data_IF_509078947618
#
_entry.id   IF_509078947618
#
_cell.length_a   1.000
_cell.length_b   1.000
_cell.length_c   1.000
_cell.angle_alpha   90.00
_cell.angle_beta   90.00
_cell.angle_gamma   90.00
#
_symmetry.space_group_name_H-M   'P 1'
#
loop_
_entity.id
_entity.type
_entity.pdbx_description
1 polymer ?
#
# COMPACT_ATOMS: atom_id res chain seq x y z
N UNK A 1 -20.46 12.75 10.69
CA UNK A 1 -19.76 13.67 11.28
C UNK A 1 -19.10 12.53 12.25
N UNK A 2 -18.88 11.15 12.09
CA UNK A 2 -18.81 10.13 13.33
C UNK A 2 -17.92 9.24 13.28
N UNK A 3 -16.82 9.31 12.40
CA UNK A 3 -15.49 8.26 12.21
C UNK A 3 -14.58 8.92 12.62
N UNK A 4 -14.11 9.91 13.27
CA UNK A 4 -12.97 10.77 13.43
C UNK A 4 -12.63 10.80 14.43
N UNK A 5 -13.15 10.52 15.74
CA UNK A 5 -13.10 10.30 17.05
C UNK A 5 -12.34 9.07 17.73
N UNK A 6 -12.81 8.22 16.86
CA UNK A 6 -11.69 6.63 17.07
C UNK A 6 -10.30 6.70 17.01
N UNK A 7 -9.67 7.16 15.74
CA UNK A 7 -8.58 7.04 15.26
C UNK A 7 -7.97 8.64 16.50
N UNK A 8 -8.33 9.48 16.06
CA UNK A 8 -7.99 10.50 17.55
C UNK A 8 -8.00 10.11 18.61
N UNK A 9 -8.83 8.51 19.04
CA UNK A 9 -8.68 8.18 20.50
C UNK A 9 -6.88 6.82 20.64
N UNK A 10 -7.00 6.31 18.94
CA UNK A 10 -5.87 5.45 19.75
C UNK A 10 -4.68 6.04 19.08
N UNK A 11 -4.56 7.24 18.69
CA UNK A 11 -3.22 7.97 18.62
C UNK A 11 -3.19 8.44 19.96
N UNK A 12 -4.13 9.19 20.56
CA UNK A 12 -4.17 9.32 21.96
C UNK A 12 -3.82 8.72 22.77
N UNK A 13 -4.29 7.29 22.96
CA UNK A 13 -4.04 6.41 24.05
C UNK A 13 -3.04 5.11 23.74
N UNK A 14 -2.17 5.79 22.48
CA UNK A 14 -1.06 5.04 22.26
C UNK A 14 0.27 5.87 22.26
N UNK A 15 -0.07 7.12 22.64
CA UNK A 15 1.25 8.41 22.42
C UNK A 15 1.13 8.42 24.49
N UNK A 16 0.87 8.38 25.21
CA UNK A 16 1.25 8.41 26.74
C UNK A 16 2.11 7.29 26.93
N UNK A 17 3.63 7.82 26.85
CA UNK A 17 4.84 7.14 27.16
C UNK A 17 5.36 6.56 26.03
N UNK A 18 6.49 7.12 25.68
CA UNK A 18 8.32 6.63 25.36
C UNK A 18 7.85 6.27 24.24
N UNK A 19 9.55 6.07 23.42
CA UNK A 19 9.45 5.59 22.18
C UNK A 19 8.76 4.59 21.11
N UNK A 20 7.82 4.74 20.38
CA UNK A 20 7.31 4.00 19.42
C UNK A 20 8.26 3.21 18.94
N UNK A 21 8.27 1.78 19.14
CA UNK A 21 9.13 0.80 18.10
C UNK A 21 8.75 0.81 16.94
N UNK A 22 9.68 0.64 15.77
CA UNK A 22 9.77 0.85 14.40
C UNK A 22 8.76 0.15 14.02
N UNK A 23 8.21 -1.09 14.43
CA UNK A 23 6.65 -1.71 13.91
C UNK A 23 5.98 -1.26 14.42
N UNK A 24 5.67 -0.41 15.72
CA UNK A 24 4.13 0.16 15.42
C UNK A 24 4.59 1.46 14.25
N UNK A 25 5.54 2.28 14.46
CA UNK A 25 5.49 3.08 13.35
C UNK A 25 4.91 3.00 12.07
N UNK A 26 5.09 2.03 11.47
CA UNK A 26 5.41 1.59 10.31
C UNK A 26 3.48 1.29 9.84
N UNK A 27 3.29 0.36 10.89
CA UNK A 27 2.00 0.07 11.20
C UNK A 27 0.75 1.59 11.15
N UNK A 28 0.90 2.17 11.88
CA UNK A 28 0.19 3.71 11.63
C UNK A 28 0.72 4.54 10.76
N UNK A 29 1.86 4.04 9.53
CA UNK A 29 1.85 4.67 8.58
C UNK A 29 0.91 4.13 7.72
N UNK A 30 1.10 3.02 7.47
CA UNK A 30 0.33 2.13 6.92
C UNK A 30 -1.77 2.36 7.02
N UNK A 31 -1.83 2.56 7.99
CA UNK A 31 -3.02 2.94 8.26
C UNK A 31 -3.42 4.34 7.74
N UNK A 32 -2.58 5.38 8.20
CA UNK A 32 -3.05 6.64 7.67
C UNK A 32 -2.47 6.87 5.70
N UNK A 33 -2.23 6.17 5.50
CA UNK A 33 -2.01 6.26 3.59
C UNK A 33 -3.62 5.21 3.68
N UNK A 34 -3.76 4.79 3.91
CA UNK A 34 -5.11 3.54 3.42
C UNK A 34 -6.22 5.04 3.75
N UNK A 35 -6.34 5.74 4.97
CA UNK A 35 -7.37 6.52 5.27
C UNK A 35 -7.25 7.92 4.34
N UNK A 36 -6.23 8.53 4.47
CA UNK A 36 -6.51 9.08 3.30
C UNK A 36 -6.94 9.67 2.13
N UNK A 37 -6.09 8.09 1.62
CA UNK A 37 -6.96 7.89 0.06
C UNK A 37 -8.53 7.51 0.17
N UNK A 38 -8.85 6.99 1.40
CA UNK A 38 -10.27 6.55 1.45
C UNK A 38 -11.27 7.73 1.40
N UNK A 39 -10.45 8.71 2.54
CA UNK A 39 -11.54 10.36 2.82
C UNK A 39 -10.79 11.20 1.42
N UNK A 40 -10.58 10.88 0.44
CA UNK A 40 -10.06 11.48 -0.93
C UNK A 40 -9.22 12.51 -0.98
N UNK A 41 -8.51 12.57 -0.13
CA UNK A 41 -7.46 13.67 -0.25
C UNK A 41 -6.41 13.33 -1.51
N UNK A 42 -5.93 14.53 -1.82
CA UNK A 42 -4.88 14.68 -3.04
C UNK A 42 -3.35 14.38 -2.44
N UNK A 43 -2.53 14.18 -3.85
CA UNK A 43 -1.30 14.11 -3.07
C UNK A 43 -0.63 14.87 -2.59
N UNK A 44 -0.95 16.33 -3.29
CA UNK A 44 -0.43 17.49 -2.57
C UNK A 44 -0.89 17.95 -1.00
N UNK A 45 -1.84 17.33 -0.60
CA UNK A 45 -2.36 17.50 0.54
C UNK A 45 -2.24 16.55 1.60
N UNK A 46 -1.89 15.50 1.11
CA UNK A 46 -1.57 14.74 2.05
C UNK A 46 -0.42 14.11 2.46
N UNK A 47 0.64 15.12 2.81
CA UNK A 47 1.99 15.61 3.39
C UNK A 47 1.62 16.67 4.66
N UNK A 48 0.80 17.49 4.38
CA UNK A 48 0.69 18.04 5.19
C UNK A 48 -0.75 17.47 6.86
N UNK A 49 -1.33 16.59 5.64
CA UNK A 49 -2.29 15.87 6.85
C UNK A 49 -1.56 14.86 7.44
N UNK A 50 -0.39 14.31 6.84
CA UNK A 50 0.40 13.25 7.65
C UNK A 50 1.30 13.76 8.69
N UNK A 51 1.81 14.60 8.24
CA UNK A 51 2.61 15.82 9.25
C UNK A 51 2.01 16.24 10.62
N UNK A 52 0.75 16.50 10.03
CA UNK A 52 -0.44 17.11 11.10
C UNK A 52 -1.15 15.70 12.30
N UNK A 53 -0.90 14.79 11.69
CA UNK A 53 -1.32 13.59 12.39
C UNK A 53 -0.36 13.06 13.13
N UNK A 54 0.80 12.97 12.86
CA UNK A 54 2.17 12.76 13.40
C UNK A 54 3.10 13.45 14.37
N UNK A 55 2.43 14.85 14.36
CA UNK A 55 3.51 16.13 14.82
C UNK A 55 4.04 15.80 16.41
N UNK A 56 2.94 15.13 17.41
CA UNK A 56 3.62 15.00 18.38
C UNK A 56 4.72 13.50 19.14
N UNK A 57 4.66 12.86 17.73
CA UNK A 57 5.85 11.44 17.95
C UNK A 57 7.28 11.85 18.52
N UNK A 58 7.93 11.25 19.51
CA UNK A 58 8.96 11.37 19.57
C UNK A 58 9.46 9.90 19.78
N UNK A 59 10.70 9.72 18.37
CA UNK A 59 11.10 10.80 17.56
C UNK A 59 10.38 11.28 16.55
N UNK A 60 10.47 12.41 15.97
CA UNK A 60 10.04 13.10 14.73
C UNK A 60 10.14 11.86 13.98
N UNK A 61 9.07 12.32 12.62
CA UNK A 61 8.92 11.36 11.70
C UNK A 61 9.94 11.42 10.58
N UNK A 62 10.79 10.41 9.74
CA UNK A 62 12.26 10.31 9.51
C UNK A 62 11.72 10.54 8.10
N UNK A 63 12.93 10.56 7.27
CA UNK A 63 12.89 11.25 5.53
C UNK A 63 12.20 10.21 5.33
N UNK A 64 13.02 8.62 6.07
CA UNK A 64 12.45 7.19 5.20
C UNK A 64 11.01 6.72 5.65
N UNK A 65 10.77 7.22 6.71
CA UNK A 65 8.88 7.53 7.05
C UNK A 65 7.67 8.24 5.76
N UNK A 66 8.67 9.36 5.77
CA UNK A 66 8.11 9.89 5.00
C UNK A 66 7.32 9.56 3.55
N UNK A 67 8.84 8.78 2.80
CA UNK A 67 8.91 8.29 1.78
C UNK A 67 8.02 6.99 1.50
N UNK A 68 8.25 5.71 2.50
CA UNK A 68 7.33 5.38 2.84
C UNK A 68 6.06 5.47 2.88
N UNK A 69 5.41 6.35 3.76
CA UNK A 69 3.89 6.81 3.12
C UNK A 69 3.84 7.11 2.42
N UNK A 70 4.38 7.96 1.39
CA UNK A 70 3.94 8.76 -0.14
C UNK A 70 4.11 7.20 -0.77
N UNK A 71 4.90 6.28 -0.53
CA UNK A 71 4.78 4.81 -1.54
C UNK A 71 3.41 3.98 -1.55
N UNK A 72 3.34 3.86 -0.16
CA UNK A 72 1.94 3.46 0.28
C UNK A 72 0.84 3.87 0.00
N UNK A 73 0.43 5.40 0.05
CA UNK A 73 -0.26 5.64 -0.66
C UNK A 73 -0.51 6.13 -2.02
N UNK A 74 0.56 5.81 -2.79
CA UNK A 74 0.53 5.76 -4.35
C UNK A 74 0.19 4.16 -4.94
N UNK A 75 0.69 3.61 -4.11
CA UNK A 75 0.69 1.84 -4.34
C UNK A 75 -0.87 1.76 -3.74
N UNK A 76 -1.84 2.46 -3.26
CA UNK A 76 -3.02 2.18 -2.58
C UNK A 76 -4.23 2.93 -3.63
N UNK A 77 -3.43 3.95 -4.17
CA UNK A 77 -4.44 5.04 -4.86
C UNK A 77 -4.70 3.99 -6.16
N UNK A 78 -3.13 3.94 -6.99
CA UNK A 78 -3.59 3.36 -8.20
C UNK A 78 -4.09 1.73 -7.95
N UNK A 79 -4.04 0.80 -6.94
CA UNK A 79 -4.71 -0.23 -6.23
C UNK A 79 -6.01 0.05 -6.80
N UNK A 80 -6.58 0.63 -5.94
CA UNK A 80 -7.97 1.42 -6.28
C UNK A 80 -8.48 1.84 -7.45
N UNK A 81 -7.62 2.51 -8.09
CA UNK A 81 -8.16 3.12 -9.60
C UNK A 81 -7.94 2.13 -10.73
N UNK A 82 -7.46 0.99 -10.70
CA UNK A 82 -7.60 0.16 -11.55
C UNK A 82 -8.75 -0.76 -11.32
N UNK A 83 -9.78 -0.90 -12.39
CA UNK A 83 -10.95 -1.84 -12.67
C UNK A 83 -9.85 -2.73 -13.46
N UNK A 84 -10.51 -4.14 -12.98
CA UNK A 84 -9.80 -5.27 -13.76
C UNK A 84 -11.40 -5.95 -13.64
N UNK A 85 -11.81 -6.44 -14.84
CA UNK A 85 -12.99 -6.81 -15.31
C UNK A 85 -12.81 -8.75 -15.42
N UNK A 86 -11.76 -9.01 -16.15
CA UNK A 86 -11.48 -10.10 -17.19
C UNK A 86 -10.01 -10.47 -16.20
N UNK A 87 -9.97 -11.99 -16.41
CA UNK A 87 -8.67 -12.93 -15.72
C UNK A 87 -7.35 -12.47 -17.01
N UNK A 88 -8.31 -12.22 -18.01
CA UNK A 88 -7.16 -12.18 -19.39
C UNK A 88 -6.58 -10.76 -19.04
N UNK A 89 -7.21 -9.77 -18.77
CA UNK A 89 -6.34 -8.32 -17.87
C UNK A 89 -5.36 -8.67 -17.29
N UNK A 90 -5.63 -9.49 -15.86
CA UNK A 90 -5.06 -9.56 -14.83
C UNK A 90 -3.91 -10.17 -15.53
N UNK A 91 -3.84 -11.47 -15.84
CA UNK A 91 -2.34 -12.26 -16.52
C UNK A 91 -1.85 -11.10 -17.22
N UNK A 92 -2.25 -10.24 -18.28
CA UNK A 92 -1.38 -9.56 -19.07
C UNK A 92 -0.98 -8.43 -18.55
N UNK A 93 -1.65 -7.79 -17.05
CA UNK A 93 -0.66 -7.15 -16.14
C UNK A 93 -0.03 -7.41 -15.50
N UNK A 94 0.26 -8.85 -15.13
CA UNK A 94 1.72 -9.55 -14.42
C UNK A 94 2.18 -10.21 -15.44
N UNK A 95 2.51 -9.63 -16.58
CA UNK A 95 3.01 -10.33 -17.85
C UNK A 95 2.83 -11.86 -17.89
N UNK A 96 1.58 -12.75 -18.13
CA UNK A 96 1.19 -14.23 -17.94
C UNK A 96 0.96 -14.75 -19.10
N UNK A 97 1.38 -15.36 -20.00
CA UNK A 97 0.40 -16.03 -20.55
C UNK A 97 -0.91 -16.50 -20.61
N UNK A 98 -1.92 -16.39 -21.29
CA UNK A 98 -3.59 -16.25 -21.24
C UNK A 98 -3.77 -17.88 -21.27
N UNK A 99 -2.83 -18.62 -21.66
CA UNK A 99 -2.67 -20.28 -21.76
C UNK A 99 -2.81 -20.38 -20.09
N UNK A 100 -2.39 -19.82 -19.31
CA UNK A 100 -2.35 -20.37 -17.87
C UNK A 100 -3.92 -20.00 -17.47
N UNK A 101 -5.09 -19.63 -18.31
CA UNK A 101 -6.05 -20.10 -17.92
C UNK A 101 -6.90 -21.01 -17.71
N UNK A 102 -6.27 -22.05 -18.40
CA UNK A 102 -6.53 -23.55 -18.81
C UNK A 102 -5.68 -24.50 -17.42
N UNK A 103 -4.99 -24.18 -16.80
CA UNK A 103 -4.58 -24.36 -15.33
C UNK A 103 -5.95 -24.54 -14.26
N UNK A 104 -5.90 -26.02 -13.45
CA UNK A 104 -6.82 -25.86 -12.53
C UNK A 104 -6.19 -24.56 -11.55
N UNK A 105 -7.34 -23.68 -10.76
CA UNK A 105 -7.13 -22.76 -9.95
C UNK A 105 -5.98 -22.68 -8.80
N UNK A 106 -5.70 -23.92 -8.34
CA UNK A 106 -4.63 -24.28 -7.25
C UNK A 106 -3.22 -23.40 -8.35
N UNK A 107 -3.13 -24.18 -9.22
CA UNK A 107 -1.91 -24.32 -10.14
C UNK A 107 -1.89 -22.87 -10.40
N UNK A 108 -2.91 -22.35 -10.98
CA UNK A 108 -2.53 -20.94 -11.67
C UNK A 108 -2.20 -20.10 -10.45
N UNK A 109 -3.29 -20.43 -8.86
CA UNK A 109 -2.77 -19.51 -7.97
C UNK A 109 -1.26 -19.57 -7.14
N UNK A 110 -0.61 -20.63 -7.50
CA UNK A 110 0.89 -20.82 -7.21
C UNK A 110 1.76 -20.06 -8.09
N UNK A 111 1.55 -20.04 -9.28
CA UNK A 111 2.25 -19.55 -10.23
C UNK A 111 1.71 -18.68 -10.64
N UNK A 112 0.82 -17.18 -10.08
CA UNK A 112 0.69 -16.08 -9.84
C UNK A 112 1.25 -15.57 -8.65
N UNK A 113 1.24 -16.20 -7.63
CA UNK A 113 1.89 -16.18 -6.17
C UNK A 113 3.72 -15.67 -6.80
N UNK A 114 4.05 -16.85 -7.16
CA UNK A 114 5.46 -16.86 -8.06
C UNK A 114 5.77 -15.43 -8.78
N UNK A 115 4.92 -15.11 -9.52
CA UNK A 115 5.40 -14.31 -10.41
C UNK A 115 5.28 -12.78 -9.69
N UNK A 116 4.01 -12.86 -9.04
CA UNK A 116 3.86 -11.36 -8.48
C UNK A 116 4.94 -10.76 -7.37
N UNK A 117 5.07 -12.15 -6.31
CA UNK A 117 6.40 -11.62 -5.52
C UNK A 117 7.80 -11.48 -6.13
N UNK A 118 8.18 -11.94 -7.16
CA UNK A 118 9.32 -12.07 -8.32
C UNK A 118 9.25 -10.42 -8.23
N UNK A 119 7.90 -9.80 -8.83
CA UNK A 119 8.34 -8.38 -9.80
C UNK A 119 8.23 -7.71 -8.41
N UNK A 120 7.70 -7.71 -7.46
CA UNK A 120 7.43 -6.95 -6.09
C UNK A 120 8.81 -6.76 -5.63
N UNK A 121 9.66 -8.09 -5.61
CA UNK A 121 11.13 -7.44 -5.38
C UNK A 121 11.87 -6.76 -6.06
N UNK A 122 12.18 -7.01 -7.45
CA UNK A 122 11.89 -6.57 -8.18
C UNK A 122 12.15 -5.06 -8.73
N UNK A 123 10.87 -4.80 -8.05
CA UNK A 123 10.37 -2.98 -8.20
C UNK A 123 10.71 -2.64 -6.82
N UNK A 124 11.00 -3.43 -5.71
CA UNK A 124 10.91 -2.68 -4.25
C UNK A 124 12.56 -3.28 -3.44
N UNK A 125 13.74 -3.15 -4.66
CA UNK A 125 14.85 -3.70 -3.95
C UNK A 125 14.99 -3.09 -2.41
N UNK A 126 14.76 -1.11 -2.67
CA UNK A 126 14.74 -0.06 -1.90
C UNK A 126 13.72 0.93 -1.48
N UNK A 127 13.89 1.51 -0.90
CA UNK A 127 12.79 2.55 -0.52
C UNK A 127 12.57 3.44 -1.85
N UNK A 128 13.95 4.51 -2.37
CA UNK A 128 13.68 4.98 -3.57
C UNK A 128 13.04 4.31 -4.81
N UNK A 129 13.12 2.88 -4.88
CA UNK A 129 12.79 2.05 -5.79
C UNK A 129 11.17 2.22 -5.68
N UNK A 130 10.93 1.45 -4.42
CA UNK A 130 9.56 1.33 -3.82
C UNK A 130 8.68 2.66 -3.99
N UNK A 131 9.24 3.74 -3.91
CA UNK A 131 8.62 4.75 -4.09
C UNK A 131 8.73 5.42 -5.49
N UNK A 132 9.52 5.02 -6.31
CA UNK A 132 9.47 5.26 -7.64
C UNK A 132 8.45 4.30 -8.59
N UNK A 133 8.92 3.01 -8.16
CA UNK A 133 7.54 2.11 -8.74
C UNK A 133 6.01 1.64 -8.03
N UNK A 134 6.04 3.08 -7.42
CA UNK A 134 4.36 2.49 -6.40
C UNK A 134 3.42 2.02 -7.30
N UNK A 135 3.47 3.12 -8.47
CA UNK A 135 1.89 3.02 -8.76
C UNK A 135 1.62 1.27 -9.65
N UNK A 136 3.11 1.33 -10.22
CA UNK A 136 2.99 -0.23 -11.04
C UNK A 136 2.80 -1.64 -10.31
N UNK A 137 3.38 -1.23 -8.96
CA UNK A 137 3.00 -2.04 -7.77
C UNK A 137 1.81 -2.38 -7.29
N UNK A 138 1.05 -1.13 -7.07
CA UNK A 138 -0.25 -1.11 -6.65
C UNK A 138 -1.55 -1.71 -7.56
N UNK A 139 -1.16 -1.68 -9.27
CA UNK A 139 -2.31 -2.30 -10.45
C UNK A 139 -1.39 -3.81 -10.42
N UNK A 140 -0.25 -3.83 -10.12
CA UNK A 140 -0.23 -5.50 -10.61
C UNK A 140 -0.51 -6.02 -9.20
N UNK A 141 -0.62 -5.52 -7.55
CA UNK A 141 -1.27 -6.06 -6.64
C UNK A 141 -2.70 -6.03 -6.85
N UNK A 142 -3.55 -5.40 -7.74
CA UNK A 142 -4.88 -5.72 -8.09
C UNK A 142 -5.19 -6.31 -8.86
N UNK A 143 -4.01 -7.20 -9.72
CA UNK A 143 -4.05 -7.86 -10.64
C UNK A 143 -3.63 -9.41 -9.92
N UNK A 144 -3.29 -9.44 -8.61
CA UNK A 144 -2.52 -10.56 -8.10
C UNK A 144 -4.03 -10.96 -7.10
N UNK A 145 -4.35 -9.88 -6.98
CA UNK A 145 -5.75 -10.01 -5.80
C UNK A 145 -6.86 -10.69 -6.57
N UNK A 146 -7.04 -9.85 -7.84
CA UNK A 146 -8.11 -10.09 -8.86
C UNK A 146 -8.15 -12.16 -9.07
N UNK A 147 -6.80 -12.70 -9.27
CA UNK A 147 -6.76 -14.07 -9.52
C UNK A 147 -6.57 -14.81 -8.09
N UNK A 148 -6.48 -14.55 -7.38
CA UNK A 148 -6.04 -15.33 -6.13
C UNK A 148 -6.78 -14.91 -4.75
N UNK A 149 -7.74 -14.13 -5.08
CA UNK A 149 -8.84 -13.93 -4.06
C UNK A 149 -9.70 -14.28 -4.21
#
# INVERSE_FOLDING_TARGET
MRKDNRFKYIIRHHFNYGLLSERLRKTIINRLAVNFHSAGYAEEEVLGAFFWNLSDLEPPISNDELLYFLALFRIHRSFCEVAIHKKETALDILGLSKEKLNLPQEKLTKEVKKVYWQQFNDLSPDLPSLLANSPEIGIKKRAFIYLCG
#
